data_IF_397543425754
#
_entry.id   IF_397543425754
#
_cell.length_a   1.000
_cell.length_b   1.000
_cell.length_c   1.000
_cell.angle_alpha   90.00
_cell.angle_beta   90.00
_cell.angle_gamma   90.00
#
_symmetry.space_group_name_H-M   'P 1'
#
loop_
_entity.id
_entity.type
_entity.pdbx_description
1 polymer ?
#
# COMPACT_ATOMS: atom_id res chain seq x y z
N UNK A 1 -6.07 -9.79 41.11
CA UNK A 1 -6.99 -8.51 40.56
C UNK A 1 -7.29 -8.88 39.65
N UNK A 2 -8.63 -8.00 39.42
CA UNK A 2 -9.41 -7.85 37.74
C UNK A 2 -8.75 -6.62 36.93
N UNK A 3 -8.69 -7.36 35.28
CA UNK A 3 -7.90 -5.98 34.96
C UNK A 3 -9.48 -5.49 34.61
N UNK A 4 -8.80 -4.15 34.36
CA UNK A 4 -9.69 -2.60 34.09
C UNK A 4 -10.07 -2.87 32.62
N UNK A 5 -11.35 -2.85 32.00
CA UNK A 5 -11.94 -2.80 30.84
C UNK A 5 -11.16 -1.93 29.68
N UNK A 6 -10.72 -2.00 28.67
CA UNK A 6 -10.07 -1.20 27.54
C UNK A 6 -10.28 0.22 27.70
N UNK A 7 -11.46 0.17 27.80
CA UNK A 7 -12.06 1.57 27.78
C UNK A 7 -11.75 2.66 28.96
N UNK A 8 -11.25 1.73 30.53
CA UNK A 8 -10.64 2.38 31.70
C UNK A 8 -9.45 3.07 31.05
N UNK A 9 -8.91 2.13 30.30
CA UNK A 9 -7.45 2.65 30.57
C UNK A 9 -6.62 2.34 28.86
N UNK A 10 -7.92 3.18 27.83
CA UNK A 10 -7.28 3.62 26.56
C UNK A 10 -8.35 4.50 26.59
N UNK A 11 -8.04 5.89 25.83
CA UNK A 11 -8.75 6.70 25.37
C UNK A 11 -8.53 6.54 24.12
N UNK A 12 -9.70 6.78 23.06
CA UNK A 12 -10.04 6.46 21.85
C UNK A 12 -9.44 7.98 21.16
N UNK A 13 -8.90 7.75 19.97
CA UNK A 13 -8.37 9.17 19.27
C UNK A 13 -9.78 9.91 19.43
N UNK A 14 -9.07 11.52 19.09
CA UNK A 14 -9.75 13.08 19.24
C UNK A 14 -11.03 12.68 18.23
N UNK A 15 -11.16 12.51 17.35
CA UNK A 15 -12.10 12.43 16.05
C UNK A 15 -12.88 11.30 16.15
N UNK A 16 -12.79 10.24 16.90
CA UNK A 16 -14.04 9.47 17.23
C UNK A 16 -14.54 9.68 18.35
N UNK A 17 -13.88 10.69 19.12
CA UNK A 17 -14.60 11.19 20.53
C UNK A 17 -15.84 12.46 20.06
N UNK A 18 -15.21 12.95 18.81
CA UNK A 18 -16.18 13.69 18.38
C UNK A 18 -16.92 13.60 17.67
N UNK A 19 -17.21 12.68 17.11
CA UNK A 19 -18.31 11.96 16.15
C UNK A 19 -17.66 12.29 14.56
N UNK A 20 -16.49 12.92 14.28
CA UNK A 20 -15.77 12.62 12.99
C UNK A 20 -15.13 11.50 12.55
N UNK A 21 -16.04 10.81 11.84
CA UNK A 21 -15.63 9.31 11.12
C UNK A 21 -14.63 9.55 9.97
N UNK A 22 -13.34 9.24 9.62
CA UNK A 22 -13.26 9.37 8.24
C UNK A 22 -13.64 8.25 7.02
N UNK A 23 -13.22 8.48 6.32
CA UNK A 23 -13.20 6.85 5.37
C UNK A 23 -12.89 6.03 5.40
N UNK A 24 -13.51 4.87 5.97
CA UNK A 24 -14.27 3.52 6.41
C UNK A 24 -13.02 1.98 5.75
N UNK A 25 -13.14 3.10 4.10
CA UNK A 25 -12.54 2.08 3.03
C UNK A 25 -11.81 2.74 2.45
N UNK A 26 -10.22 1.86 2.51
CA UNK A 26 -8.77 2.59 2.06
C UNK A 26 -9.69 2.43 0.03
N UNK A 27 -9.54 2.95 -0.91
CA UNK A 27 -9.67 3.23 -2.16
C UNK A 27 -8.25 3.38 -3.27
N UNK A 28 -7.98 2.79 -3.54
CA UNK A 28 -6.66 2.77 -4.49
C UNK A 28 -6.63 3.53 -5.38
N UNK A 29 -8.26 4.07 -5.89
CA UNK A 29 -8.16 5.20 -7.03
C UNK A 29 -8.47 6.50 -6.48
N UNK A 30 -9.17 6.58 -5.57
CA UNK A 30 -8.72 8.22 -5.02
C UNK A 30 -7.54 8.31 -4.62
N UNK A 31 -6.39 7.43 -4.07
CA UNK A 31 -5.19 8.01 -4.21
C UNK A 31 -4.63 7.96 -5.26
N UNK A 32 -4.75 7.29 -6.31
CA UNK A 32 -3.96 7.86 -7.56
C UNK A 32 -4.60 9.07 -7.95
N UNK A 33 -5.53 9.61 -7.81
CA UNK A 33 -6.55 10.84 -7.80
C UNK A 33 -6.19 11.94 -7.22
N UNK A 34 -5.63 11.91 -6.69
CA UNK A 34 -5.21 12.50 -5.26
C UNK A 34 -6.63 12.91 -4.67
N UNK A 35 -7.48 12.39 -4.41
CA UNK A 35 -9.02 12.92 -3.93
C UNK A 35 -9.14 12.24 -2.50
N UNK A 36 -8.11 11.26 -2.19
CA UNK A 36 -8.20 10.65 -0.90
C UNK A 36 -8.43 11.57 0.31
N UNK A 37 -8.32 11.01 1.70
CA UNK A 37 -7.90 11.58 2.71
C UNK A 37 -6.50 11.86 3.08
N UNK A 38 -6.10 12.69 3.66
CA UNK A 38 -4.46 12.64 4.26
C UNK A 38 -4.21 11.68 4.66
N UNK A 39 -4.77 11.46 5.38
CA UNK A 39 -4.22 9.50 6.14
C UNK A 39 -3.33 8.56 5.05
N UNK A 40 -4.55 8.51 3.88
CA UNK A 40 -3.90 7.54 2.43
C UNK A 40 -3.22 8.40 1.61
N UNK A 41 -3.20 9.36 1.37
CA UNK A 41 -2.33 10.28 0.39
C UNK A 41 -0.91 10.94 0.77
N UNK A 42 -0.49 11.22 1.74
CA UNK A 42 0.76 11.55 2.67
C UNK A 42 1.08 10.43 3.14
N UNK A 43 2.41 9.97 2.72
CA UNK A 43 3.29 8.64 2.80
C UNK A 43 3.76 8.67 4.60
N UNK A 44 4.18 9.65 4.86
CA UNK A 44 4.30 9.39 6.37
C UNK A 44 3.28 9.39 7.45
N UNK A 45 2.34 9.95 7.22
CA UNK A 45 0.87 9.73 7.78
C UNK A 45 0.37 8.45 7.53
N UNK A 46 0.26 8.17 6.76
CA UNK A 46 0.47 6.77 6.44
C UNK A 46 0.99 5.75 6.95
N UNK A 47 2.30 5.64 7.21
CA UNK A 47 3.33 4.42 7.92
C UNK A 47 3.34 5.08 9.31
N UNK A 48 2.65 6.36 9.94
CA UNK A 48 3.07 6.37 10.77
C UNK A 48 1.44 5.49 12.09
N UNK A 49 0.48 5.94 10.71
CA UNK A 49 -0.66 5.16 11.41
C UNK A 49 -0.97 3.92 10.96
N UNK A 50 -0.30 2.92 10.19
CA UNK A 50 -0.09 1.81 9.89
C UNK A 50 0.44 0.65 10.80
N UNK A 51 0.38 -0.56 11.26
CA UNK A 51 0.92 -1.16 11.75
C UNK A 51 1.29 -2.41 10.35
N UNK A 52 2.56 -2.12 10.71
CA UNK A 52 2.85 -3.09 9.80
C UNK A 52 2.95 -5.18 10.37
N UNK A 53 1.35 -5.17 10.00
CA UNK A 53 1.53 -6.90 10.79
C UNK A 53 2.41 -7.67 10.12
N UNK A 54 2.89 -9.09 10.73
CA UNK A 54 3.49 -9.80 9.96
C UNK A 54 3.24 -10.45 8.45
N UNK A 55 1.63 -10.42 8.38
CA UNK A 55 1.25 -10.76 6.99
C UNK A 55 1.36 -9.53 5.56
N UNK A 56 1.59 -8.80 6.36
CA UNK A 56 1.78 -7.26 5.18
C UNK A 56 3.42 -7.18 5.39
N UNK A 57 4.04 -7.37 6.44
CA UNK A 57 5.50 -7.76 6.52
C UNK A 57 6.14 -8.61 5.43
N UNK A 58 5.51 -9.84 5.56
CA UNK A 58 5.83 -10.95 4.22
C UNK A 58 5.84 -10.50 2.50
N UNK A 59 4.49 -9.62 2.37
CA UNK A 59 3.69 -9.22 1.16
C UNK A 59 5.21 -7.81 1.00
N UNK A 60 5.31 -7.40 1.56
CA UNK A 60 6.28 -6.38 1.12
C UNK A 60 7.75 -6.86 1.17
N UNK A 61 7.98 -7.37 1.87
CA UNK A 61 9.63 -8.67 2.29
C UNK A 61 9.67 -9.55 0.90
N UNK A 62 8.54 -9.74 0.24
CA UNK A 62 8.71 -10.79 -0.91
C UNK A 62 8.65 -9.60 -2.27
N UNK A 63 7.95 -8.47 -2.42
CA UNK A 63 8.20 -7.88 -3.13
C UNK A 63 9.69 -7.23 -3.55
N UNK A 64 10.05 -6.76 -1.96
CA UNK A 64 11.22 -5.86 -2.19
C UNK A 64 12.12 -6.75 -2.70
N UNK A 65 12.48 -8.24 -2.57
CA UNK A 65 13.62 -9.36 -2.91
C UNK A 65 13.31 -9.70 -4.30
N UNK A 66 12.18 -9.48 -4.91
CA UNK A 66 11.88 -9.73 -6.37
C UNK A 66 12.55 -8.55 -7.17
N UNK A 67 12.11 -7.15 -7.03
CA UNK A 67 12.90 -6.36 -7.15
C UNK A 67 13.95 -6.02 -6.91
N UNK A 68 14.56 -6.70 -5.79
CA UNK A 68 16.11 -6.27 -6.05
C UNK A 68 16.98 -7.65 -6.84
N UNK A 69 16.25 -8.53 -7.30
CA UNK A 69 16.73 -9.36 -8.08
C UNK A 69 16.60 -10.90 -7.04
N UNK A 70 16.83 -10.79 -5.93
CA UNK A 70 17.45 -11.88 -4.85
C UNK A 70 16.10 -12.98 -5.09
N UNK A 71 15.19 -13.13 -5.48
CA UNK A 71 13.70 -14.02 -5.88
C UNK A 71 13.89 -13.89 -7.29
N UNK A 72 12.90 -14.95 -7.36
CA UNK A 72 12.57 -15.29 -9.06
C UNK A 72 10.62 -15.14 -9.30
N UNK A 73 9.76 -15.53 -7.74
CA UNK A 73 8.28 -15.28 -7.53
C UNK A 73 7.73 -13.99 -8.27
N UNK A 74 7.50 -14.08 -9.53
CA UNK A 74 6.72 -13.00 -9.81
C UNK A 74 5.33 -12.26 -9.59
N UNK A 75 4.48 -13.33 -9.34
CA UNK A 75 2.92 -13.02 -8.61
C UNK A 75 2.45 -13.48 -7.34
N UNK A 76 2.34 -12.74 -6.68
CA UNK A 76 1.31 -12.70 -5.26
C UNK A 76 0.22 -12.50 -5.09
N UNK A 77 -0.81 -13.44 -5.20
CA UNK A 77 -2.24 -13.94 -5.06
C UNK A 77 -2.25 -13.44 -3.06
N UNK A 78 -3.13 -12.06 -2.88
CA UNK A 78 -3.38 -12.10 -1.67
C UNK A 78 -5.07 -12.42 -1.37
N UNK A 79 -4.97 -13.52 -0.53
CA UNK A 79 -6.61 -14.18 -0.38
C UNK A 79 -6.42 -14.07 1.04
N UNK A 80 -7.47 -12.83 1.01
CA UNK A 80 -8.14 -12.75 2.21
C UNK A 80 -9.82 -12.12 2.32
N UNK A 81 -10.90 -12.54 3.32
CA UNK A 81 -12.00 -12.51 3.80
C UNK A 81 -12.12 -10.67 3.24
N UNK A 82 -13.18 -10.36 3.37
CA UNK A 82 -13.83 -8.95 3.17
C UNK A 82 -12.94 -8.23 4.51
N UNK A 83 -12.55 -7.19 4.60
CA UNK A 83 -11.69 -6.09 5.61
C UNK A 83 -10.28 -7.08 5.79
N UNK A 84 -10.00 -8.28 5.70
CA UNK A 84 -8.47 -8.61 5.72
C UNK A 84 -7.65 -7.60 4.43
N UNK A 85 -7.34 -6.70 4.19
CA UNK A 85 -6.25 -5.28 4.45
C UNK A 85 -5.74 -5.37 2.49
N UNK A 86 -5.91 -6.08 1.69
CA UNK A 86 -5.98 -5.99 0.62
C UNK A 86 -5.76 -4.93 -0.24
N UNK A 87 -6.79 -3.91 -0.34
CA UNK A 87 -6.43 -2.63 -0.45
C UNK A 87 -5.35 -1.92 0.03
N UNK A 88 -5.33 -1.93 1.47
CA UNK A 88 -3.94 -1.24 2.24
C UNK A 88 -2.91 -2.10 2.24
N UNK A 89 -2.69 -3.28 1.50
CA UNK A 89 -1.47 -3.97 1.39
C UNK A 89 -1.12 -3.26 0.18
N UNK A 90 -2.00 -2.82 -1.03
CA UNK A 90 -1.25 -2.43 -2.81
C UNK A 90 -1.28 -1.16 -2.06
N UNK A 91 -1.80 -0.17 -1.12
CA UNK A 91 -1.19 1.30 -0.55
C UNK A 91 -0.04 1.31 -0.12
N UNK A 92 0.58 0.14 0.63
CA UNK A 92 1.38 0.52 1.20
C UNK A 92 3.01 0.12 0.24
N UNK A 93 2.48 -0.97 -0.52
CA UNK A 93 3.86 -1.01 -1.60
C UNK A 93 3.59 -0.14 -2.45
N UNK A 94 2.83 0.57 -2.88
CA UNK A 94 2.38 1.81 -3.76
C UNK A 94 3.29 3.04 -3.20
N UNK A 95 3.22 3.55 -1.60
CA UNK A 95 3.94 4.44 -1.17
C UNK A 95 5.21 4.07 -1.28
N UNK A 96 5.55 2.90 -0.67
CA UNK A 96 7.10 2.27 -0.42
C UNK A 96 7.61 2.41 -1.69
N UNK A 97 7.30 2.07 -2.83
CA UNK A 97 7.98 2.16 -4.27
C UNK A 97 8.03 3.34 -4.44
N UNK A 98 6.79 4.14 -4.78
CA UNK A 98 6.94 5.60 -4.61
C UNK A 98 8.11 6.76 -4.30
N UNK A 99 8.14 6.50 -2.92
CA UNK A 99 9.43 7.11 -1.74
C UNK A 99 10.50 6.89 -2.31
N UNK A 100 10.70 5.60 -2.70
CA UNK A 100 12.09 5.32 -3.08
C UNK A 100 13.43 5.01 -2.07
N UNK A 101 14.44 5.94 -2.16
CA UNK A 101 15.41 5.80 -1.21
C UNK A 101 14.73 6.39 0.48
N UNK A 102 13.98 7.39 0.42
CA UNK A 102 13.18 8.00 1.05
C UNK A 102 12.59 7.04 2.24
N UNK A 103 11.99 6.53 1.96
CA UNK A 103 11.09 5.17 2.50
C UNK A 103 12.15 4.54 4.04
N UNK A 104 13.39 4.51 3.68
CA UNK A 104 14.29 4.52 4.73
C UNK A 104 13.96 5.70 5.80
N UNK A 105 13.97 6.17 5.85
CA UNK A 105 13.38 7.56 7.26
C UNK A 105 12.32 7.00 7.85
N UNK A 106 11.42 5.97 7.46
CA UNK A 106 10.52 5.35 8.13
C UNK A 106 11.23 4.58 8.92
N UNK A 107 10.67 4.48 10.21
CA UNK A 107 11.72 3.59 11.34
C UNK A 107 11.16 2.08 11.33
N UNK A 108 10.35 1.20 10.67
CA UNK A 108 9.51 -0.05 10.59
C UNK A 108 10.21 -0.25 9.07
N UNK A 109 10.34 0.57 8.32
CA UNK A 109 10.73 0.15 6.85
C UNK A 109 11.84 -0.33 7.02
N UNK A 110 12.71 0.43 7.95
CA UNK A 110 14.51 0.70 8.12
C UNK A 110 14.38 -0.72 8.71
N UNK A 111 14.03 -1.05 9.94
CA UNK A 111 13.54 -2.33 10.40
C UNK A 111 13.76 -3.33 9.24
N UNK A 112 12.61 -3.65 8.78
CA UNK A 112 12.27 -4.55 7.66
C UNK A 112 13.50 -4.85 6.02
N UNK A 113 13.88 -3.16 5.69
CA UNK A 113 15.05 -3.63 4.98
C UNK A 113 16.55 -4.11 5.18
N UNK A 114 16.94 -3.85 6.84
CA UNK A 114 17.87 -4.78 7.22
C UNK A 114 17.46 -6.17 7.47
N UNK A 115 16.71 -6.56 7.78
CA UNK A 115 16.40 -7.77 7.95
C UNK A 115 16.12 -8.69 6.46
N UNK A 116 16.37 -8.22 5.52
CA UNK A 116 16.03 -8.68 4.04
C UNK A 116 17.06 -8.63 3.35
N UNK A 117 18.27 -7.88 4.21
CA UNK A 117 19.76 -7.23 3.57
C UNK A 117 19.65 -6.84 2.49
N UNK A 118 18.46 -5.63 2.65
CA UNK A 118 18.74 -4.11 1.69
C UNK A 118 18.66 -2.93 2.81
N UNK A 119 20.13 -2.39 1.59
CA UNK A 119 19.96 -0.84 2.39
C UNK A 119 19.13 0.21 1.89
N UNK A 120 17.80 0.09 0.50
CA UNK A 120 17.23 1.29 0.31
C UNK A 120 16.22 -0.11 -0.22
N UNK A 121 14.89 0.83 -0.50
CA UNK A 121 14.00 0.39 -1.69
C UNK A 121 14.17 0.23 -3.48
N UNK A 122 14.44 -0.93 -3.80
CA UNK A 122 14.86 -0.99 -5.08
C UNK A 122 13.93 -0.12 -5.87
N UNK A 123 14.04 0.89 -7.28
CA UNK A 123 13.77 1.86 -7.97
C UNK A 123 13.12 0.83 -8.81
N UNK A 124 11.54 1.19 -9.08
CA UNK A 124 10.79 -0.07 -10.14
C UNK A 124 9.63 1.31 -10.27
N UNK A 125 9.03 0.93 -11.74
CA UNK A 125 8.14 1.82 -12.36
C UNK A 125 6.91 1.50 -11.99
N UNK A 126 5.66 2.36 -11.66
CA UNK A 126 4.73 1.52 -11.05
C UNK A 126 3.49 1.99 -11.95
N UNK A 127 3.12 0.33 -12.32
CA UNK A 127 1.16 0.72 -12.97
C UNK A 127 0.37 0.19 -12.30
N UNK A 128 -0.70 1.11 -12.24
CA UNK A 128 -2.04 0.40 -11.02
C UNK A 128 -3.18 0.26 -11.90
N UNK A 129 -4.11 -1.03 -11.76
CA UNK A 129 -5.62 -0.98 -12.52
C UNK A 129 -6.28 -1.34 -10.95
N UNK A 130 -7.46 -0.81 -12.09
CA UNK A 130 -8.63 -1.23 -10.40
C UNK A 130 -10.11 -1.19 -11.27
N UNK A 131 -10.21 -2.32 -11.92
CA UNK A 131 -11.01 -3.03 -12.45
C UNK A 131 -12.29 -2.71 -12.23
N UNK A 132 -12.58 -1.72 -11.79
CA UNK A 132 -13.89 -1.24 -11.86
C UNK A 132 -14.34 -0.04 -12.22
N UNK A 133 -13.27 0.61 -12.91
CA UNK A 133 -12.93 1.84 -13.73
C UNK A 133 -13.11 2.27 -14.91
N UNK A 134 -12.55 1.03 -15.56
CA UNK A 134 -12.23 1.10 -17.45
C UNK A 134 -13.61 0.73 -17.96
N UNK A 135 -13.72 1.41 -19.15
CA UNK A 135 -14.57 1.27 -19.85
C UNK A 135 -14.71 0.41 -20.83
N UNK A 136 -15.61 -1.05 -20.56
CA UNK A 136 -14.94 -2.19 -21.44
C UNK A 136 -15.29 -2.25 -23.06
N UNK A 137 -16.48 -1.14 -23.22
CA UNK A 137 -16.70 -0.81 -24.47
C UNK A 137 -15.63 0.40 -25.14
N UNK A 138 -15.36 1.44 -24.32
CA UNK A 138 -14.92 2.32 -25.13
C UNK A 138 -13.47 3.06 -24.86
N UNK A 139 -13.37 2.60 -23.22
CA UNK A 139 -11.68 2.71 -22.94
C UNK A 139 -10.69 1.44 -23.33
N UNK A 140 -9.33 1.61 -22.73
CA UNK A 140 -7.95 1.18 -23.13
C UNK A 140 -8.69 -0.40 -22.09
N UNK A 141 -8.01 -1.71 -22.89
CA UNK A 141 -8.04 -2.70 -22.63
C UNK A 141 -7.24 -2.62 -21.32
N UNK A 142 -7.13 -4.19 -20.17
CA UNK A 142 -5.93 -3.56 -19.44
C UNK A 142 -4.70 -3.61 -19.32
N UNK A 143 -4.18 -4.08 -20.22
CA UNK A 143 -3.21 -4.10 -20.84
C UNK A 143 -2.29 -2.73 -21.46
N UNK A 144 -3.25 -2.42 -22.35
CA UNK A 144 -3.39 -1.14 -22.96
C UNK A 144 -3.16 0.06 -21.59
N UNK A 145 -4.23 -0.27 -20.42
CA UNK A 145 -4.13 1.07 -19.26
C UNK A 145 -2.70 0.82 -18.74
N UNK A 146 -2.36 -0.46 -18.45
CA UNK A 146 -1.17 -0.82 -17.94
C UNK A 146 0.25 0.02 -18.76
N UNK A 147 0.08 -0.27 -20.06
CA UNK A 147 1.51 -0.02 -20.72
C UNK A 147 0.88 1.61 -21.03
N UNK A 148 0.06 1.88 -21.23
CA UNK A 148 0.46 3.68 -20.94
C UNK A 148 1.30 4.49 -19.82
N UNK A 149 0.65 4.01 -18.64
CA UNK A 149 1.12 4.16 -16.81
C UNK A 149 2.76 3.99 -16.89
N UNK A 150 3.17 2.57 -17.86
CA UNK A 150 4.32 2.75 -17.83
C UNK A 150 5.30 3.26 -19.48
N UNK A 151 4.51 4.24 -20.13
CA UNK A 151 5.10 4.47 -21.09
C UNK A 151 5.43 4.07 -22.73
N UNK A 152 4.81 2.61 -22.53
CA UNK A 152 5.15 1.69 -23.56
C UNK A 152 4.03 1.25 -24.45
N UNK A 153 3.53 2.24 -24.82
CA UNK A 153 1.98 1.88 -24.97
C UNK A 153 2.18 0.68 -26.73
N UNK A 154 3.04 1.53 -27.13
CA UNK A 154 2.92 1.25 -28.57
C UNK A 154 3.77 -0.11 -28.82
N UNK A 155 3.86 -1.16 -27.28
CA UNK A 155 4.70 -2.13 -27.44
C UNK A 155 3.42 -3.36 -27.91
N UNK A 156 1.99 -2.73 -27.20
CA UNK A 156 0.87 -3.60 -26.93
C UNK A 156 -0.45 -3.18 -27.81
N UNK A 157 -0.30 -2.09 -28.60
CA UNK A 157 -0.86 -1.66 -29.53
C UNK A 157 -1.54 -2.86 -30.70
#
# INVERSE_FOLDING_TARGET
MSLKPWWYVATPHKDIREGKIGDFAADLRSILKNEASIEYLDPETFFKRTHLTKGLENIVKDVLLVLAGKESSKIIQIQTPFGGGKTHALICLYHLIRLEEKASHIGEVRKLLKTIGLTKVPKANIAVFVGTVPDVLKGKTPWGEIAEQLGVYELVK
#
